data_IF_247267173241
#
_entry.id   IF_247267173241
#
_cell.length_a   1.000
_cell.length_b   1.000
_cell.length_c   1.000
_cell.angle_alpha   90.00
_cell.angle_beta   90.00
_cell.angle_gamma   90.00
#
_symmetry.space_group_name_H-M   'P 1'
#
loop_
_entity.id
_entity.type
_entity.pdbx_description
1 polymer ?
#
# COMPACT_ATOMS: atom_id res chain seq x y z
N UNK A 1 -14.85 12.18 -28.33
CA UNK A 1 -14.38 13.15 -27.23
C UNK A 1 -14.22 12.91 -26.02
N UNK A 2 -14.72 11.94 -25.54
CA UNK A 2 -14.97 10.96 -24.05
C UNK A 2 -13.63 10.52 -23.74
N UNK A 3 -12.82 9.70 -24.90
CA UNK A 3 -11.74 9.26 -24.66
C UNK A 3 -10.19 10.02 -24.46
N UNK A 4 -10.31 11.16 -25.10
CA UNK A 4 -9.45 11.85 -24.53
C UNK A 4 -9.24 12.89 -23.13
N UNK A 5 -10.81 12.89 -22.85
CA UNK A 5 -10.49 13.03 -21.42
C UNK A 5 -10.40 12.20 -20.43
N UNK A 6 -10.70 11.30 -20.63
CA UNK A 6 -10.04 9.77 -19.81
C UNK A 6 -8.82 9.72 -19.97
N UNK A 7 -7.79 9.51 -20.59
CA UNK A 7 -6.66 9.32 -21.27
C UNK A 7 -5.90 10.98 -20.17
N UNK A 8 -6.27 12.50 -20.37
CA UNK A 8 -5.80 13.61 -19.62
C UNK A 8 -6.31 13.23 -18.12
N UNK A 9 -7.36 12.73 -17.95
CA UNK A 9 -7.54 12.54 -16.42
C UNK A 9 -6.87 11.75 -16.09
N UNK A 10 -6.58 10.30 -16.28
CA UNK A 10 -5.75 9.59 -15.57
C UNK A 10 -4.34 9.53 -15.86
N UNK A 11 -3.62 10.19 -16.40
CA UNK A 11 -2.28 10.69 -16.69
C UNK A 11 -1.99 11.68 -15.61
N UNK A 12 -3.09 12.43 -15.40
CA UNK A 12 -2.79 13.53 -14.13
C UNK A 12 -2.49 12.87 -13.14
N UNK A 13 -3.89 11.96 -12.62
CA UNK A 13 -4.13 11.15 -11.61
C UNK A 13 -2.57 10.66 -11.22
N UNK A 14 -2.00 9.59 -12.51
CA UNK A 14 -0.50 8.85 -12.18
C UNK A 14 0.30 9.18 -12.05
N UNK A 15 0.83 10.91 -12.34
CA UNK A 15 1.17 11.82 -11.79
C UNK A 15 1.40 11.47 -10.21
N UNK A 16 0.62 12.30 -9.63
CA UNK A 16 -0.08 12.58 -8.41
C UNK A 16 -0.68 11.22 -7.20
N UNK A 17 -0.60 10.43 -8.30
CA UNK A 17 -0.62 8.68 -7.09
C UNK A 17 0.29 7.74 -7.12
N UNK A 18 1.55 8.16 -8.11
CA UNK A 18 2.29 6.81 -8.53
C UNK A 18 3.15 6.63 -7.36
N UNK A 19 3.21 7.51 -6.21
CA UNK A 19 3.76 7.39 -4.72
C UNK A 19 3.14 6.84 -4.05
N UNK A 20 1.48 6.74 -3.90
CA UNK A 20 1.23 5.52 -3.20
C UNK A 20 0.27 4.38 -3.92
N UNK A 21 0.47 4.25 -5.05
CA UNK A 21 0.84 2.91 -5.74
C UNK A 21 1.92 2.29 -5.08
N UNK A 22 3.28 3.02 -5.45
CA UNK A 22 4.52 2.04 -4.66
C UNK A 22 4.10 1.78 -3.50
N UNK A 23 3.97 3.01 -2.31
CA UNK A 23 3.58 2.42 -1.07
C UNK A 23 2.60 1.21 -0.78
N UNK A 24 1.84 1.09 -1.41
CA UNK A 24 0.76 0.00 -1.66
C UNK A 24 1.25 -1.30 -2.11
N UNK A 25 1.78 -1.14 -3.10
CA UNK A 25 2.64 -2.27 -3.78
C UNK A 25 3.40 -2.89 -2.54
N UNK A 26 4.44 -2.22 -2.12
CA UNK A 26 5.80 -2.60 -1.30
C UNK A 26 4.94 -2.90 0.31
N UNK A 27 4.00 -2.37 1.30
CA UNK A 27 3.60 -3.01 1.89
C UNK A 27 2.97 -4.17 1.69
N UNK A 28 2.48 -4.83 0.63
CA UNK A 28 1.70 -5.87 0.33
C UNK A 28 2.74 -7.18 -0.60
N UNK A 29 4.40 -6.96 -0.64
CA UNK A 29 4.81 -7.84 -1.53
C UNK A 29 6.16 -7.94 -0.83
N UNK A 30 6.60 -8.76 -1.32
CA UNK A 30 7.99 -9.29 -0.71
C UNK A 30 9.29 -8.92 -1.27
N UNK A 31 9.32 -9.01 -2.60
CA UNK A 31 10.73 -8.64 -3.50
C UNK A 31 10.06 -7.36 -4.24
N UNK A 32 11.14 -6.96 -4.62
CA UNK A 32 11.05 -5.69 -5.78
C UNK A 32 10.40 -6.31 -6.95
N UNK A 33 10.65 -7.34 -7.51
CA UNK A 33 9.79 -7.71 -8.51
C UNK A 33 8.46 -8.01 -8.48
N UNK A 34 7.91 -8.42 -7.30
CA UNK A 34 6.52 -8.93 -6.95
C UNK A 34 6.05 -7.32 -6.82
N UNK A 35 6.68 -6.22 -6.25
CA UNK A 35 6.21 -4.84 -5.58
C UNK A 35 6.37 -4.21 -7.51
N UNK A 36 6.98 -4.47 -8.58
CA UNK A 36 6.78 -3.45 -9.72
C UNK A 36 5.73 -4.48 -10.58
N UNK A 37 5.28 -5.76 -10.28
CA UNK A 37 3.89 -6.22 -10.49
C UNK A 37 3.04 -6.09 -10.20
N UNK A 38 2.55 -5.64 -9.03
CA UNK A 38 1.50 -5.60 -8.04
C UNK A 38 1.60 -4.00 -8.52
N UNK A 39 2.70 -3.15 -8.36
CA UNK A 39 2.15 -1.62 -8.87
C UNK A 39 1.71 -1.65 -10.01
N UNK A 40 1.52 -2.36 -11.59
CA UNK A 40 1.48 -2.08 -13.08
C UNK A 40 -0.17 -2.64 -12.61
N UNK A 41 -0.27 -3.58 -11.75
CA UNK A 41 -1.79 -4.41 -11.81
C UNK A 41 -2.34 -3.54 -11.07
N UNK A 42 -2.23 -2.66 -10.30
CA UNK A 42 -2.90 -1.66 -9.23
C UNK A 42 -3.36 -0.47 -10.63
N UNK A 43 -2.48 -0.06 -11.58
CA UNK A 43 -2.76 0.96 -12.43
C UNK A 43 -3.48 0.60 -14.07
N UNK A 44 -3.15 -0.73 -13.76
CA UNK A 44 -3.96 -1.28 -15.22
C UNK A 44 -5.75 -1.27 -14.36
N UNK A 45 -5.40 -1.91 -12.89
CA UNK A 45 -6.96 -2.06 -12.68
C UNK A 45 -7.66 -0.75 -12.17
N UNK A 46 -6.33 0.57 -12.37
CA UNK A 46 -7.72 1.84 -11.96
C UNK A 46 -8.05 2.46 -13.10
N UNK A 47 -7.17 2.30 -14.45
CA UNK A 47 -7.50 2.68 -15.80
C UNK A 47 -8.90 1.77 -15.77
N UNK A 48 -9.21 0.86 -15.90
CA UNK A 48 -10.15 -0.09 -16.26
C UNK A 48 -11.06 0.59 -15.70
N UNK A 49 -11.03 0.71 -14.26
CA UNK A 49 -12.04 1.44 -13.45
C UNK A 49 -12.46 2.91 -13.17
N UNK A 50 -11.70 3.47 -13.99
CA UNK A 50 -11.81 4.96 -14.27
C UNK A 50 -12.98 5.32 -15.22
N UNK A 51 -13.48 4.62 -16.26
CA UNK A 51 -14.30 4.59 -16.50
C UNK A 51 -15.52 4.62 -16.20
N UNK A 52 -15.90 4.01 -15.16
CA UNK A 52 -16.91 3.69 -14.12
C UNK A 52 -16.77 4.80 -12.75
N UNK A 53 -16.24 5.61 -12.78
CA UNK A 53 -15.59 6.44 -11.89
C UNK A 53 -16.99 7.74 -12.18
N UNK A 54 -18.27 7.87 -11.09
CA UNK A 54 -19.13 8.37 -11.24
C UNK A 54 -19.06 9.76 -10.24
N UNK A 55 -17.72 10.06 -9.36
CA UNK A 55 -16.85 11.36 -8.72
C UNK A 55 -17.89 11.53 -7.57
N UNK A 56 -17.95 10.25 -6.74
CA UNK A 56 -19.10 10.04 -5.53
C UNK A 56 -18.00 10.77 -4.46
N UNK A 57 -16.93 10.13 -4.68
CA UNK A 57 -15.67 9.85 -4.11
C UNK A 57 -14.43 11.27 -4.03
N UNK A 58 -14.03 11.43 -2.94
CA UNK A 58 -12.71 12.20 -3.58
C UNK A 58 -11.78 11.36 -4.83
N UNK A 59 -10.62 11.89 -5.82
CA UNK A 59 -9.86 11.02 -6.41
C UNK A 59 -9.30 10.41 -5.73
N UNK A 60 -8.20 10.58 -4.58
CA UNK A 60 -7.47 10.10 -3.61
C UNK A 60 -8.55 8.91 -3.17
N UNK A 61 -9.13 9.16 -2.79
CA UNK A 61 -9.95 8.25 -1.86
C UNK A 61 -10.56 7.38 -3.00
N UNK A 62 -11.16 7.43 -3.89
CA UNK A 62 -11.12 6.53 -5.02
C UNK A 62 -9.82 5.43 -5.23
N UNK A 63 -9.07 6.48 -5.84
CA UNK A 63 -7.07 5.20 -6.18
C UNK A 63 -7.00 4.43 -4.90
N UNK A 64 -7.32 4.77 -3.61
CA UNK A 64 -6.51 4.44 -2.33
C UNK A 64 -7.47 2.60 -2.29
N UNK A 65 -9.06 3.14 -2.96
CA UNK A 65 -9.82 2.20 -2.70
C UNK A 65 -9.60 0.60 -4.16
N UNK A 66 -9.11 1.48 -4.98
CA UNK A 66 -8.54 0.46 -6.39
C UNK A 66 -7.39 -0.22 -5.75
N UNK A 67 -6.56 0.57 -5.43
CA UNK A 67 -5.34 -0.06 -4.88
C UNK A 67 -5.01 -0.86 -3.83
N UNK A 68 -6.00 -0.61 -2.98
CA UNK A 68 -6.02 -1.63 -1.66
C UNK A 68 -6.92 -3.09 -2.06
N UNK A 69 -7.94 -2.93 -3.10
CA UNK A 69 -8.95 -3.80 -3.16
C UNK A 69 -8.22 -4.75 -4.40
N UNK A 70 -7.01 -4.22 -5.51
CA UNK A 70 -6.21 -5.04 -5.88
C UNK A 70 -5.26 -5.44 -5.34
N UNK A 71 -3.91 -5.11 -4.55
CA UNK A 71 -3.36 -5.70 -3.31
C UNK A 71 -3.66 -6.21 -2.33
N UNK A 72 -5.05 -6.73 -2.07
CA UNK A 72 -5.77 -7.57 -1.27
C UNK A 72 -5.98 -8.85 -2.07
N UNK A 73 -5.95 -8.81 -3.43
CA UNK A 73 -6.41 -9.67 -4.45
C UNK A 73 -5.37 -10.34 -4.63
N UNK A 74 -4.41 -9.56 -5.02
CA UNK A 74 -3.01 -9.89 -5.40
C UNK A 74 -2.85 -10.96 -4.28
N UNK A 75 -2.60 -10.62 -3.32
CA UNK A 75 -1.81 -11.41 -1.72
C UNK A 75 -2.59 -12.65 -1.34
N UNK A 76 -4.09 -12.80 -1.57
CA UNK A 76 -4.96 -14.07 -1.70
C UNK A 76 -4.76 -15.06 -2.47
N UNK A 77 -4.32 -14.71 -3.37
CA UNK A 77 -3.80 -15.16 -4.89
C UNK A 77 -2.82 -15.62 -4.66
N UNK A 78 -1.32 -15.42 -4.34
CA UNK A 78 -0.05 -15.43 -3.98
C UNK A 78 0.34 -16.61 -2.70
N UNK A 79 -0.51 -15.94 -1.79
CA UNK A 79 -0.90 -17.07 -0.37
C UNK A 79 -1.08 -18.69 -0.94
N UNK A 80 -1.98 -18.69 -1.96
CA UNK A 80 -2.58 -19.50 -2.27
C UNK A 80 -1.78 -20.40 -3.50
N UNK A 81 -1.04 -19.53 -4.07
CA UNK A 81 0.20 -20.35 -4.69
C UNK A 81 1.17 -20.37 -3.79
N UNK A 82 2.05 -20.29 -3.04
CA UNK A 82 2.72 -20.29 -2.21
C UNK A 82 2.77 -21.64 -1.41
N UNK A 83 1.14 -21.65 -0.95
CA UNK A 83 0.66 -22.72 0.38
C UNK A 83 0.42 -24.31 -0.79
N UNK A 84 0.99 -23.86 -1.85
CA UNK A 84 1.11 -25.17 -3.27
C UNK A 84 2.21 -25.18 -3.36
N UNK A 85 3.39 -24.50 -2.78
CA UNK A 85 5.10 -25.16 -3.56
C UNK A 85 5.90 -24.39 -2.03
N UNK A 86 6.98 -25.51 -1.88
CA UNK A 86 7.44 -25.27 -0.55
C UNK A 86 7.65 -23.58 -0.51
N UNK A 87 7.87 -23.79 0.63
CA UNK A 87 7.83 -22.21 1.48
C UNK A 87 9.53 -21.90 1.78
N UNK A 88 10.01 -21.01 0.66
CA UNK A 88 11.47 -20.36 1.12
C UNK A 88 11.23 -19.41 -0.01
N UNK A 89 10.73 -17.86 0.42
CA UNK A 89 11.20 -16.74 0.13
C UNK A 89 11.17 -15.54 1.18
N UNK A 90 12.44 -15.36 1.04
CA UNK A 90 13.40 -14.66 2.06
C UNK A 90 12.30 -12.81 1.43
N UNK A 91 12.49 -12.57 2.22
CA UNK A 91 12.11 -10.99 2.33
C UNK A 91 13.70 -10.26 1.62
N UNK A 92 12.93 -9.99 0.59
CA UNK A 92 14.45 -9.29 -0.26
C UNK A 92 13.99 -7.50 0.08
N UNK A 93 14.63 -6.96 0.43
CA UNK A 93 14.46 -5.13 0.59
C UNK A 93 13.98 -4.85 -0.70
N UNK A 94 13.18 -3.48 -1.16
CA UNK A 94 13.35 -3.29 -2.22
C UNK A 94 13.83 -2.01 -2.61
N UNK A 95 15.00 -2.12 -3.49
CA UNK A 95 16.24 -1.08 -3.87
C UNK A 95 15.35 0.37 -4.04
N UNK A 96 16.04 1.26 -3.20
CA UNK A 96 15.66 3.10 -3.44
C UNK A 96 16.84 3.32 -4.03
N UNK A 97 16.81 3.75 -5.43
CA UNK A 97 18.03 3.89 -6.07
C UNK A 97 18.61 5.26 -5.51
N UNK A 98 19.98 5.66 -5.45
CA UNK A 98 20.53 7.09 -5.68
C UNK A 98 22.08 6.95 -4.83
N UNK A 99 22.77 8.01 -4.87
CA UNK A 99 23.84 8.27 -3.86
C UNK A 99 23.40 8.52 -2.65
N UNK A 100 23.98 7.89 -1.74
CA UNK A 100 23.40 8.09 -0.12
C UNK A 100 24.28 8.81 0.41
N UNK A 101 24.09 9.83 1.29
CA UNK A 101 24.59 10.45 2.23
C UNK A 101 24.38 9.77 3.75
N UNK A 102 25.36 9.76 4.93
CA UNK A 102 24.75 8.64 5.86
C UNK A 102 23.21 9.39 6.38
N UNK A 103 23.20 10.64 6.35
CA UNK A 103 21.50 10.97 7.24
C UNK A 103 20.48 9.92 6.20
N UNK A 104 21.15 10.33 4.27
CA UNK A 104 20.00 9.31 3.61
C UNK A 104 20.52 7.95 3.36
N UNK A 105 21.11 6.92 4.53
CA UNK A 105 21.33 5.87 4.64
C UNK A 105 20.42 5.62 6.08
N UNK A 106 20.51 6.33 7.14
CA UNK A 106 19.50 6.14 8.16
C UNK A 106 18.13 5.85 8.21
N UNK A 107 17.85 6.89 6.93
CA UNK A 107 16.27 7.28 6.89
C UNK A 107 15.99 6.17 6.21
N UNK A 108 16.41 5.47 5.10
CA UNK A 108 16.16 4.23 4.12
C UNK A 108 16.50 3.01 4.76
N UNK A 109 17.26 2.89 6.17
CA UNK A 109 17.09 1.62 7.00
C UNK A 109 15.66 1.76 7.74
N UNK A 110 15.88 3.23 8.33
CA UNK A 110 14.35 3.44 9.19
C UNK A 110 12.76 2.92 8.78
N UNK A 111 12.60 3.26 7.28
CA UNK A 111 11.66 3.34 5.93
C UNK A 111 11.81 1.66 5.43
N UNK A 112 12.96 0.90 6.24
CA UNK A 112 13.12 -0.61 5.42
C UNK A 112 12.34 -0.94 6.67
N UNK A 113 12.96 -0.58 7.97
CA UNK A 113 11.96 -1.26 9.25
C UNK A 113 10.83 -0.89 9.55
N UNK A 114 10.12 0.06 9.24
CA UNK A 114 8.73 0.27 8.91
C UNK A 114 8.12 -0.84 7.94
N UNK A 115 8.45 -1.14 6.61
CA UNK A 115 7.90 -2.06 5.55
C UNK A 115 7.77 -3.40 6.21
N UNK A 116 8.65 -3.64 6.72
CA UNK A 116 9.31 -5.06 7.21
C UNK A 116 8.19 -5.46 8.61
N UNK A 117 7.90 -4.23 9.35
CA UNK A 117 6.91 -4.61 10.29
C UNK A 117 5.54 -4.29 10.12
N UNK A 118 5.32 -3.54 8.83
CA UNK A 118 3.76 -3.35 7.74
C UNK A 118 3.73 -5.30 7.67
N UNK A 119 4.72 -5.43 7.40
CA UNK A 119 4.24 -6.71 6.43
C UNK A 119 3.75 -8.14 7.68
N UNK A 120 4.35 -7.61 8.35
CA UNK A 120 3.59 -8.51 9.60
C UNK A 120 2.53 -8.15 10.03
N UNK A 121 2.16 -7.37 9.86
CA UNK A 121 0.87 -6.58 10.57
C UNK A 121 -0.63 -7.40 9.23
N UNK A 122 -1.53 -8.03 10.42
CA UNK A 122 -3.14 -8.26 9.15
C UNK A 122 -3.29 -7.32 7.98
N UNK A 123 -3.38 -7.98 6.98
CA UNK A 123 -3.40 -7.09 6.00
C UNK A 123 -4.52 -5.61 5.86
N UNK A 124 -5.94 -5.73 6.75
CA UNK A 124 -6.49 -4.84 7.07
C UNK A 124 -5.73 -3.76 8.05
N UNK A 125 -5.38 -4.20 8.79
CA UNK A 125 -4.49 -3.48 9.34
C UNK A 125 -3.29 -2.91 8.98
N UNK A 126 -2.47 -3.11 8.55
CA UNK A 126 -1.33 -2.50 7.14
C UNK A 126 -2.26 -1.44 6.17
N UNK A 127 -3.63 -1.72 5.73
CA UNK A 127 -4.29 -0.81 5.04
C UNK A 127 -4.65 0.65 5.95
N UNK A 128 -4.93 0.01 7.19
CA UNK A 128 -5.26 1.64 7.69
C UNK A 128 -4.02 2.15 7.99
N UNK A 129 -2.66 1.57 8.63
CA UNK A 129 -1.34 1.85 9.05
C UNK A 129 -1.51 3.07 7.79
N UNK A 130 -1.30 2.81 6.33
CA UNK A 130 -0.79 3.08 4.99
C UNK A 130 -1.51 4.72 4.71
N UNK A 131 -2.97 4.50 4.95
CA UNK A 131 -3.84 5.79 4.55
C UNK A 131 -3.76 6.33 5.80
N UNK A 132 -3.33 6.05 7.35
CA UNK A 132 -3.17 6.89 8.04
C UNK A 132 -1.75 7.27 7.77
N UNK A 133 -0.77 7.28 7.33
CA UNK A 133 0.94 7.80 7.15
C UNK A 133 0.52 8.28 5.93
N UNK A 134 -0.72 8.66 5.07
CA UNK A 134 -0.86 9.27 3.99
C UNK A 134 -2.07 10.65 4.33
N UNK A 135 -2.07 10.71 5.69
CA UNK A 135 -3.00 11.53 6.03
C UNK A 135 -4.39 11.85 6.41
N UNK A 136 -4.49 10.64 5.36
CA UNK A 136 -6.29 10.55 5.18
C UNK A 136 -6.76 10.76 6.48
N UNK A 137 -8.72 11.39 6.27
CA UNK A 137 -9.25 11.41 7.62
C UNK A 137 -9.90 10.48 7.81
N UNK A 138 -10.25 10.15 9.16
CA UNK A 138 -11.57 8.87 9.10
C UNK A 138 -12.35 8.51 8.17
N UNK A 139 -13.13 9.60 8.44
CA UNK A 139 -14.13 9.62 7.15
C UNK A 139 -13.68 9.16 5.64
N UNK A 140 -12.31 9.38 4.99
CA UNK A 140 -11.97 9.02 3.86
C UNK A 140 -11.53 7.30 3.93
N UNK A 141 -10.82 7.32 5.35
CA UNK A 141 -10.74 5.60 5.58
C UNK A 141 -11.40 5.05 5.60
N UNK A 142 -13.00 4.90 5.97
CA UNK A 142 -13.93 4.25 6.33
C UNK A 142 -14.44 3.87 4.82
N UNK A 143 -14.57 5.27 4.18
CA UNK A 143 -15.15 5.43 2.37
C UNK A 143 -13.77 4.39 2.11
N UNK A 144 -12.63 4.26 2.07
CA UNK A 144 -12.21 3.39 1.37
C UNK A 144 -12.30 2.00 1.79
N UNK A 145 -12.03 1.73 2.98
CA UNK A 145 -12.20 0.41 3.74
C UNK A 145 -13.17 -0.39 3.48
N UNK A 146 -14.67 0.34 3.44
CA UNK A 146 -16.00 -0.09 3.88
C UNK A 146 -16.43 -0.56 5.05
N UNK A 147 -15.88 0.48 5.94
CA UNK A 147 -16.26 -0.01 7.40
C UNK A 147 -16.41 1.56 8.11
N UNK A 148 -17.34 1.50 8.95
CA UNK A 148 -17.92 2.48 10.13
C UNK A 148 -16.54 3.55 10.42
N UNK A 149 -16.48 4.99 10.58
CA UNK A 149 -15.68 5.43 10.77
C UNK A 149 -15.42 5.43 12.39
N UNK A 150 -16.29 5.18 13.25
CA UNK A 150 -15.96 4.55 14.40
C UNK A 150 -15.33 3.42 14.77
N UNK A 151 -15.42 2.51 14.16
CA UNK A 151 -14.42 1.17 13.47
C UNK A 151 -13.20 1.50 13.32
N UNK A 152 -12.60 2.41 12.26
CA UNK A 152 -11.51 2.84 11.85
C UNK A 152 -10.59 3.29 13.16
N UNK A 153 -11.10 4.49 13.98
CA UNK A 153 -10.38 4.56 15.18
C UNK A 153 -10.26 3.40 16.06
N UNK A 154 -10.93 2.92 15.99
CA UNK A 154 -10.99 1.45 17.20
C UNK A 154 -9.72 0.72 16.21
N UNK A 155 -9.72 -0.27 15.39
CA UNK A 155 -8.64 -0.57 14.88
C UNK A 155 -7.52 0.11 14.42
N UNK A 156 -7.19 1.37 13.79
CA UNK A 156 -6.36 2.19 13.47
C UNK A 156 -5.35 2.14 14.55
N UNK A 157 -5.93 2.49 15.89
CA UNK A 157 -5.42 1.94 17.26
C UNK A 157 -4.37 0.96 17.68
N UNK A 158 -5.40 -0.03 17.31
CA UNK A 158 -4.71 -1.46 17.54
C UNK A 158 -3.80 -1.48 16.78
N UNK A 159 -3.88 -1.34 15.43
CA UNK A 159 -2.80 -1.13 14.54
C UNK A 159 -1.59 -0.62 14.48
N UNK A 160 -1.63 0.39 14.94
CA UNK A 160 -0.54 1.29 15.41
C UNK A 160 0.26 0.65 16.39
N UNK A 161 -0.86 0.03 17.66
CA UNK A 161 -0.06 -0.34 18.83
C UNK A 161 1.12 -1.37 18.81
N UNK A 162 -0.02 -2.74 17.52
CA UNK A 162 1.07 -3.68 17.07
C UNK A 162 2.41 -3.22 15.88
N UNK A 163 2.04 -1.95 15.50
CA UNK A 163 2.82 -1.50 14.55
C UNK A 163 4.25 -0.98 15.00
N UNK A 164 4.00 -0.43 16.40
CA UNK A 164 4.79 -0.04 17.69
C UNK A 164 5.46 -1.34 18.05
N UNK A 165 5.32 -2.47 18.06
CA UNK A 165 5.89 -3.80 19.36
C UNK A 165 6.70 -4.24 18.07
N UNK A 166 6.27 -3.93 17.17
CA UNK A 166 7.04 -4.95 15.51
C UNK A 166 8.44 -4.19 15.59
N UNK A 167 8.25 -2.77 15.33
CA UNK A 167 9.67 -1.84 14.91
C UNK A 167 10.29 -1.68 16.45
N UNK A 168 9.85 -1.79 17.77
CA UNK A 168 10.57 -1.99 18.59
C UNK A 168 11.48 -3.28 18.88
N UNK A 169 10.79 -4.28 18.25
CA UNK A 169 11.16 -5.64 18.60
C UNK A 169 12.74 -5.71 17.36
N UNK A 170 12.80 -5.17 16.33
CA UNK A 170 13.60 -5.16 15.02
C UNK A 170 14.63 -4.38 15.31
N UNK A 171 14.46 -3.19 16.67
CA UNK A 171 15.61 -2.36 16.69
C UNK A 171 16.52 -3.25 18.16
N UNK A 172 16.13 -4.26 18.79
CA UNK A 172 16.77 -5.29 19.59
C UNK A 172 17.27 -6.23 19.22
N UNK A 173 16.97 -6.66 17.93
CA UNK A 173 17.25 -8.29 17.16
C UNK A 173 18.17 -7.62 16.52
N UNK A 174 18.88 -6.64 16.39
CA UNK A 174 20.22 -6.39 14.99
C UNK A 174 21.59 -5.87 16.05
#
# INVERSE_FOLDING_TARGET
MLEKDHKTIFTNWLEEHSSSVMKVARAYTLTADECQDLAQEILLQAWRSLANFEGKASAPTWFYRVALHTAMNWQRKDKRRRSRQQPMLEVQAVPMDGPSSAEQAQQRDTVEQLYQAIHQLPKADAALVLLYLDEMSYREMAEVLGISESNVGVKLNRAKKSLSTLMNKESHGS
#
